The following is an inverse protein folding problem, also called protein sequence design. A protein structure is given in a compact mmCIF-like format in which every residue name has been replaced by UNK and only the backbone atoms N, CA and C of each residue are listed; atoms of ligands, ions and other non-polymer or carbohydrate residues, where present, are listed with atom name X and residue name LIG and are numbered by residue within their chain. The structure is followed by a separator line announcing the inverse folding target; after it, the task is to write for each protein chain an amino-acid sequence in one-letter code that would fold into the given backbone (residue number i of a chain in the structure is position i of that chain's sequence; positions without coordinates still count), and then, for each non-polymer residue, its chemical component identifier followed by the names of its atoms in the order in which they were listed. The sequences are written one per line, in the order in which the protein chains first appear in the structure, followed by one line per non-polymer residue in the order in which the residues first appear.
data_IF_905141092363
#
_entry.id   IF_905141092363
#
_cell.length_a   1.000
_cell.length_b   1.000
_cell.length_c   1.000
_cell.angle_alpha   90.00
_cell.angle_beta   90.00
_cell.angle_gamma   90.00
#
_symmetry.space_group_name_H-M   'P 1'
#
loop_
_entity.id
_entity.type
_entity.pdbx_description
1 polymer ?
#
# COMPACT_ATOMS: atom_id res chain seq x y z
N UNK A 1 -3.75 33.96 7.47
CA UNK A 1 -3.03 32.57 7.89
C UNK A 1 -2.31 32.57 8.47
N UNK A 2 -2.00 31.83 9.88
CA UNK A 2 -1.31 31.66 10.48
C UNK A 2 0.02 31.06 10.52
N UNK A 3 0.87 31.42 10.59
CA UNK A 3 2.59 30.88 10.42
C UNK A 3 2.11 29.01 11.44
N UNK A 4 1.88 28.96 12.22
CA UNK A 4 1.39 27.96 12.60
C UNK A 4 0.45 26.43 11.74
N UNK A 5 -0.19 27.38 11.25
CA UNK A 5 -1.63 26.60 10.24
C UNK A 5 -0.33 26.24 8.81
N UNK A 6 0.29 26.86 8.57
CA UNK A 6 1.46 26.23 7.52
C UNK A 6 2.40 25.58 7.65
N UNK A 7 3.19 25.16 8.67
CA UNK A 7 3.71 24.35 9.54
C UNK A 7 3.13 22.92 9.35
N UNK A 8 2.01 23.17 10.29
CA UNK A 8 0.89 22.03 10.62
C UNK A 8 0.35 21.19 9.43
N UNK A 9 0.11 21.85 7.68
CA UNK A 9 0.02 21.28 6.67
C UNK A 9 1.30 20.83 5.94
N UNK A 10 2.00 21.73 5.98
CA UNK A 10 3.38 20.78 5.92
C UNK A 10 3.56 19.78 6.14
N UNK A 11 3.85 19.36 7.72
CA UNK A 11 3.85 18.45 8.33
C UNK A 11 2.64 17.09 8.16
N UNK A 12 1.80 17.61 7.90
CA UNK A 12 0.82 16.58 7.27
C UNK A 12 1.23 15.95 6.32
N UNK A 13 1.41 16.64 5.02
CA UNK A 13 2.06 16.36 3.86
C UNK A 13 3.01 15.75 3.99
N UNK A 14 3.92 16.04 4.70
CA UNK A 14 5.31 15.04 4.79
C UNK A 14 4.99 13.84 5.09
N UNK A 15 4.27 13.27 6.48
CA UNK A 15 3.85 12.47 6.80
C UNK A 15 3.10 11.53 5.91
N UNK A 16 1.87 11.99 5.19
CA UNK A 16 1.40 11.41 3.99
C UNK A 16 2.38 10.49 2.95
N UNK A 17 3.41 11.40 2.51
CA UNK A 17 3.79 10.92 1.27
C UNK A 17 5.44 10.17 1.96
N UNK A 18 5.50 10.10 3.27
CA UNK A 18 6.68 9.25 3.86
C UNK A 18 6.02 8.14 3.86
N UNK A 19 4.61 7.95 4.06
CA UNK A 19 3.64 6.49 4.08
C UNK A 19 3.46 5.71 3.49
N UNK A 20 3.11 6.74 2.46
CA UNK A 20 2.94 6.12 0.71
C UNK A 20 4.72 5.53 0.05
N UNK A 21 5.71 6.29 0.48
CA UNK A 21 6.93 5.57 0.28
C UNK A 21 7.38 4.03 0.91
N UNK A 22 7.01 4.38 1.96
CA UNK A 22 6.91 2.77 2.75
C UNK A 22 6.29 2.00 2.30
N UNK A 23 4.74 2.08 1.95
CA UNK A 23 3.93 1.49 1.26
C UNK A 23 4.95 0.69 -0.20
N UNK A 24 5.16 1.79 -0.50
CA UNK A 24 5.81 1.59 -2.03
C UNK A 24 6.89 0.44 -1.99
N UNK A 25 7.82 0.92 -0.77
CA UNK A 25 9.13 -0.03 -1.09
C UNK A 25 8.92 -1.13 -0.37
N UNK A 26 7.94 -1.26 1.05
CA UNK A 26 7.78 -2.69 1.22
C UNK A 26 6.86 -3.67 0.54
N UNK A 27 6.13 -2.65 -0.71
CA UNK A 27 6.03 -3.69 -1.76
C UNK A 27 6.73 -4.26 -2.93
N UNK A 28 7.67 -3.42 -3.02
CA UNK A 28 8.63 -3.78 -3.98
C UNK A 28 9.45 -4.98 -3.25
N UNK A 29 10.03 -4.38 -1.88
CA UNK A 29 10.69 -5.91 -1.19
C UNK A 29 9.59 -6.91 -1.04
N UNK A 30 8.13 -7.01 -1.07
CA UNK A 30 7.26 -7.83 -1.23
C UNK A 30 7.46 -8.58 -2.72
N UNK A 31 7.61 -7.71 -3.73
CA UNK A 31 7.55 -8.39 -5.28
C UNK A 31 9.16 -8.94 -5.51
N UNK A 32 10.36 -8.71 -4.95
CA UNK A 32 11.46 -9.52 -4.69
C UNK A 32 11.32 -10.70 -4.02
N UNK A 33 11.06 -10.35 -2.90
CA UNK A 33 10.56 -11.84 -1.74
C UNK A 33 9.65 -12.50 -2.97
N UNK A 34 9.03 -12.40 -3.43
CA UNK A 34 7.78 -12.70 -3.76
C UNK A 34 8.60 -13.65 -6.06
N UNK A 35 9.40 -13.30 -5.39
CA UNK A 35 10.66 -14.19 -6.61
C UNK A 35 9.83 -14.19 -7.96
N UNK A 36 10.13 -13.57 -9.01
CA UNK A 36 9.78 -13.43 -10.40
C UNK A 36 10.00 -15.39 -11.07
N UNK A 37 8.96 -15.95 -10.74
CA UNK A 37 9.43 -17.61 -10.86
C UNK A 37 8.68 -18.33 -10.15
N UNK A 38 8.48 -18.36 -8.50
CA UNK A 38 8.01 -19.56 -7.92
C UNK A 38 7.82 -19.03 -6.17
N UNK A 39 6.48 -19.05 -6.28
CA UNK A 39 5.47 -18.46 -4.41
C UNK A 39 5.14 -19.48 -3.89
N UNK A 40 5.65 -19.67 -2.76
CA UNK A 40 5.55 -20.18 -1.47
C UNK A 40 4.20 -19.17 -1.00
N UNK A 41 2.65 -18.84 -0.83
CA UNK A 41 1.93 -17.50 -0.22
C UNK A 41 0.97 -16.73 -1.18
N UNK A 42 0.99 -16.82 -2.48
CA UNK A 42 0.39 -16.19 -3.26
C UNK A 42 -0.23 -17.88 -3.88
N UNK A 43 -1.91 -17.44 -3.45
CA UNK A 43 -2.49 -19.03 -4.60
C UNK A 43 -2.23 -18.87 -6.14
N UNK A 44 -0.93 -19.48 -6.39
CA UNK A 44 -0.52 -19.62 -7.71
C UNK A 44 -1.18 -20.74 -7.95
N UNK A 45 -2.22 -21.06 -8.98
CA UNK A 45 -3.01 -22.31 -9.54
C UNK A 45 -2.72 -21.98 -11.21
N UNK A 46 -1.44 -23.11 -10.93
CA UNK A 46 -0.98 -23.61 -12.39
C UNK A 46 -1.60 -24.98 -12.72
N UNK A 47 -2.58 -24.82 -13.71
CA UNK A 47 -3.22 -26.28 -14.47
C UNK A 47 -3.14 -26.21 -15.88
N UNK A 48 -2.04 -26.87 -16.38
CA UNK A 48 -1.28 -26.85 -17.86
C UNK A 48 -0.33 -25.68 -18.36
N UNK A 49 -1.20 -24.88 -19.46
CA UNK A 49 -0.36 -23.54 -19.87
C UNK A 49 -1.20 -22.79 -19.01
N UNK A 50 -1.71 -23.05 -17.45
CA UNK A 50 -2.78 -21.12 -17.51
C UNK A 50 -2.12 -21.18 -15.74
N UNK A 51 -1.79 -19.74 -15.81
CA UNK A 51 -0.79 -19.85 -14.38
C UNK A 51 -2.02 -18.23 -13.94
N UNK A 52 -2.77 -18.87 -12.86
CA UNK A 52 -3.13 -17.65 -11.77
C UNK A 52 -3.00 -17.24 -11.24
N UNK A 53 -2.15 -15.72 -10.62
CA UNK A 53 -1.35 -15.52 -9.56
C UNK A 53 -2.52 -14.50 -8.61
N UNK A 54 -3.05 -15.26 -7.47
CA UNK A 54 -3.78 -14.02 -6.53
C UNK A 54 -3.11 -13.46 -5.19
N UNK A 55 -2.81 -11.94 -5.78
CA UNK A 55 -1.95 -11.44 -4.80
C UNK A 55 -2.55 -10.87 -3.58
N UNK A 56 -3.09 -11.65 -2.33
CA UNK A 56 -3.81 -11.30 -1.62
C UNK A 56 -3.06 -10.57 -0.44
N UNK A 57 -2.06 -10.53 -0.39
CA UNK A 57 -1.00 -9.75 0.61
C UNK A 57 -1.51 -7.96 -0.30
N UNK A 58 -1.28 -7.66 -1.17
CA UNK A 58 -1.25 -6.96 -2.11
C UNK A 58 -2.76 -5.78 -2.14
N UNK A 59 -3.78 -6.74 -1.98
CA UNK A 59 -5.14 -6.36 -1.45
C UNK A 59 -5.41 -6.39 -0.34
N UNK A 60 -4.55 -7.12 0.74
CA UNK A 60 -5.45 -6.74 2.61
C UNK A 60 -4.22 -5.04 2.21
N UNK A 61 -3.41 -5.13 1.81
CA UNK A 61 -2.28 -3.30 2.24
C UNK A 61 -3.52 -2.50 1.62
N UNK A 62 -3.73 -2.58 0.55
CA UNK A 62 -4.62 -1.98 -0.36
C UNK A 62 -5.70 -1.06 0.04
N UNK A 63 -6.45 -2.26 1.01
CA UNK A 63 -7.64 -2.36 1.62
C UNK A 63 -7.44 -1.37 3.02
N UNK A 64 -6.38 -1.65 3.63
CA UNK A 64 -5.80 -0.66 4.70
C UNK A 64 -5.63 0.64 4.57
N UNK A 65 -5.13 0.67 2.98
CA UNK A 65 -4.71 2.42 2.97
C UNK A 65 -6.13 2.83 2.69
N UNK A 66 -6.48 2.46 1.96
CA UNK A 66 -8.05 2.90 1.75
C UNK A 66 -8.89 3.14 2.61
N UNK A 67 -9.36 2.35 3.68
CA UNK A 67 -9.85 2.23 4.96
C UNK A 67 -9.44 3.17 5.97
N UNK A 68 -8.01 3.83 5.74
CA UNK A 68 -7.26 4.97 6.34
C UNK A 68 -7.55 6.40 5.65
N UNK A 69 -7.37 6.29 4.36
CA UNK A 69 -7.51 6.95 3.63
C UNK A 69 -8.94 8.01 3.74
N UNK A 70 -10.34 7.01 3.54
CA UNK A 70 -11.20 7.19 3.34
C UNK A 70 -11.98 7.43 5.51
N UNK A 71 -11.12 6.84 6.26
CA UNK A 71 -11.62 7.31 7.72
C UNK A 71 -11.22 8.62 7.77
N UNK A 72 -10.14 9.46 7.27
CA UNK A 72 -9.50 10.62 7.64
C UNK A 72 -10.59 11.46 6.40
N UNK A 73 -11.30 11.07 5.62
CA UNK A 73 -11.36 11.97 4.73
C UNK A 73 -13.18 11.96 5.49
N UNK A 74 -13.84 10.77 6.28
CA UNK A 74 -14.65 11.56 6.72
C UNK A 74 -14.89 11.91 7.95
N UNK A 75 -13.54 11.82 8.81
CA UNK A 75 -13.23 12.64 10.17
C UNK A 75 -12.79 13.82 9.93
N UNK A 76 -12.61 14.67 8.57
CA UNK A 76 -12.04 15.70 8.14
C UNK A 76 -13.48 16.73 7.64
N UNK A 77 -14.67 15.91 7.66
CA UNK A 77 -15.95 16.56 7.37
C UNK A 77 -17.00 16.60 8.47
#
# INVERSE_FOLDING_TARGET
MSWGEKMESLGRFLVLTGFIFIILGGFLMLLQRLGLGKLPGDIVYQKGNFTFVFPIVTCIVLSIILSIILNIFSRLK
#
